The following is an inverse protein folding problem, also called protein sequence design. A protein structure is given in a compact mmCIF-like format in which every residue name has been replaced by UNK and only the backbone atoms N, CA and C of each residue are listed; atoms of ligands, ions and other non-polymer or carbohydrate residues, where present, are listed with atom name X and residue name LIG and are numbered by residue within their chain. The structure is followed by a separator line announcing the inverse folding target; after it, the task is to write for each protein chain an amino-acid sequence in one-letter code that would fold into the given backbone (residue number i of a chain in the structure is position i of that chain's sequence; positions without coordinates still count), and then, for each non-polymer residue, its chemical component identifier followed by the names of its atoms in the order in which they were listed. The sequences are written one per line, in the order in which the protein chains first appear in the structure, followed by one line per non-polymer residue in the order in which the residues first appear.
data_IF_910895216767
#
_entry.id   IF_910895216767
#
_cell.length_a   1.000
_cell.length_b   1.000
_cell.length_c   1.000
_cell.angle_alpha   90.00
_cell.angle_beta   90.00
_cell.angle_gamma   90.00
#
_symmetry.space_group_name_H-M   'P 1'
#
loop_
_entity.id
_entity.type
_entity.pdbx_description
1 polymer ?
#
# COMPACT_ATOMS: atom_id res chain seq x y z
N UNK A 1 -6.68 -4.47 10.58
CA UNK A 1 -8.25 -4.09 9.78
C UNK A 1 -7.71 -4.78 8.24
N UNK A 2 -8.23 -5.42 7.09
CA UNK A 2 -7.66 -5.62 6.07
C UNK A 2 -8.18 -4.34 5.04
N UNK A 3 -7.38 -3.85 3.95
CA UNK A 3 -7.72 -3.40 3.32
C UNK A 3 -7.67 -3.98 2.03
N UNK A 4 -8.56 -3.22 1.18
CA UNK A 4 -8.43 -3.75 -0.53
C UNK A 4 -7.10 -2.99 -1.44
N UNK A 5 -6.36 -3.49 -1.90
CA UNK A 5 -5.44 -2.79 -2.94
C UNK A 5 -5.40 -3.29 -4.05
N UNK A 6 -5.31 -2.55 -4.90
CA UNK A 6 -4.71 -2.51 -6.43
C UNK A 6 -3.52 -2.46 -6.48
N UNK A 7 -3.02 -4.07 -7.10
CA UNK A 7 -1.34 -4.16 -7.44
C UNK A 7 -1.22 -4.08 -8.97
N UNK A 8 0.12 -3.43 -9.41
CA UNK A 8 0.85 -4.05 -10.71
C UNK A 8 0.77 -5.06 -11.34
N UNK A 9 -0.04 -6.01 -12.34
CA UNK A 9 0.13 -7.29 -12.77
C UNK A 9 1.38 -7.73 -13.42
N UNK A 10 2.43 -6.62 -12.93
CA UNK A 10 3.67 -7.08 -14.24
C UNK A 10 4.64 -8.48 -13.68
N UNK A 11 4.80 -8.80 -14.88
CA UNK A 11 5.71 -10.09 -15.11
C UNK A 11 6.90 -9.82 -14.17
N UNK A 12 7.22 -10.67 -13.22
CA UNK A 12 8.17 -10.89 -12.58
C UNK A 12 8.00 -9.83 -10.83
N UNK A 13 7.64 -9.91 -9.83
CA UNK A 13 8.40 -10.27 -8.63
C UNK A 13 7.74 -9.18 -7.88
N UNK A 14 7.06 -7.89 -7.81
CA UNK A 14 6.57 -6.69 -6.53
C UNK A 14 5.56 -6.64 -7.25
N UNK A 15 4.38 -6.96 -5.97
CA UNK A 15 2.92 -6.04 -6.56
C UNK A 15 3.01 -4.99 -5.90
N UNK A 16 3.49 -3.96 -6.77
CA UNK A 16 3.60 -2.54 -5.94
C UNK A 16 2.32 -2.56 -6.39
N UNK A 17 1.55 -1.22 -5.19
CA UNK A 17 -0.09 -0.95 -4.82
C UNK A 17 -0.10 0.38 -6.05
N UNK A 18 -1.04 0.21 -6.92
CA UNK A 18 -1.62 1.06 -7.69
C UNK A 18 -2.46 2.30 -7.07
N UNK A 19 -3.33 1.67 -6.01
CA UNK A 19 -4.54 2.30 -5.19
C UNK A 19 -4.87 1.36 -4.25
N UNK A 20 -5.66 1.99 -2.99
CA UNK A 20 -5.84 0.92 -1.88
C UNK A 20 -7.38 1.97 -1.46
N UNK A 21 -7.90 1.23 -0.96
CA UNK A 21 -9.17 1.27 -0.43
C UNK A 21 -9.28 2.17 1.24
N UNK A 22 -9.85 3.32 1.81
CA UNK A 22 -10.52 3.86 3.10
C UNK A 22 -11.67 3.65 3.66
N UNK A 23 -12.50 2.97 3.78
CA UNK A 23 -13.85 2.79 3.84
C UNK A 23 -14.29 2.35 2.44
N UNK A 24 -15.14 3.52 1.74
CA UNK A 24 -15.65 3.59 0.75
C UNK A 24 -14.73 4.47 -0.47
N UNK A 25 -13.94 4.95 -0.09
CA UNK A 25 -12.83 5.73 -0.61
C UNK A 25 -11.97 5.08 -1.12
N UNK A 26 -11.54 5.43 -2.56
CA UNK A 26 -10.35 4.84 -3.31
C UNK A 26 -9.51 6.09 -3.21
N UNK A 27 -8.54 5.54 -2.89
CA UNK A 27 -6.91 6.53 -3.16
C UNK A 27 -5.94 5.95 -3.84
N UNK A 28 -5.97 6.84 -5.10
CA UNK A 28 -4.78 6.15 -5.67
C UNK A 28 -3.23 6.43 -5.18
N UNK A 29 -2.99 5.71 -5.49
CA UNK A 29 -1.08 5.53 -5.10
C UNK A 29 -0.34 6.36 -6.64
N UNK A 30 0.36 7.59 -5.99
CA UNK A 30 0.75 8.76 -6.99
C UNK A 30 2.77 8.05 -6.78
N UNK A 31 2.88 8.01 -5.86
CA UNK A 31 4.21 7.53 -5.77
C UNK A 31 4.47 6.38 -4.86
N UNK A 32 5.14 5.74 -4.78
CA UNK A 32 5.97 4.97 -3.72
C UNK A 32 7.42 5.52 -3.22
N UNK A 33 7.07 5.58 -2.03
CA UNK A 33 8.80 6.34 -1.26
C UNK A 33 10.01 5.75 -0.67
N UNK A 34 8.99 4.38 -0.48
CA UNK A 34 10.22 3.38 0.23
C UNK A 34 9.24 2.20 0.42
N UNK A 35 10.32 1.54 0.07
CA UNK A 35 9.65 -0.33 0.06
C UNK A 35 10.81 -1.09 1.06
N UNK A 36 10.56 -1.76 1.89
CA UNK A 36 11.33 -2.43 2.48
C UNK A 36 10.48 -3.88 2.79
N UNK A 37 11.11 -5.20 3.01
CA UNK A 37 11.39 -6.96 2.81
C UNK A 37 11.05 -7.20 4.45
N UNK A 38 10.65 -7.97 4.78
CA UNK A 38 10.55 -8.66 6.47
C UNK A 38 10.31 -9.85 6.09
N UNK A 39 10.44 -10.83 6.50
CA UNK A 39 9.50 -12.68 6.65
C UNK A 39 8.67 -12.61 6.51
N UNK A 40 7.95 -12.87 5.37
CA UNK A 40 6.59 -13.03 4.76
C UNK A 40 5.61 -11.88 4.69
N UNK A 41 6.51 -10.44 4.66
CA UNK A 41 5.98 -9.20 5.13
C UNK A 41 6.30 -8.42 4.01
N UNK A 42 5.46 -7.54 2.90
CA UNK A 42 5.91 -6.61 2.08
C UNK A 42 5.37 -5.23 2.64
N UNK A 43 6.13 -4.36 2.74
CA UNK A 43 5.54 -2.86 3.44
C UNK A 43 6.44 -1.82 2.10
N UNK A 44 5.61 -0.92 2.28
CA UNK A 44 5.46 -0.25 1.08
C UNK A 44 5.28 1.54 1.97
N UNK A 45 5.69 2.62 1.72
CA UNK A 45 5.35 3.65 1.95
C UNK A 45 5.17 4.71 0.62
N UNK A 46 3.23 4.96 0.54
CA UNK A 46 2.95 6.00 -0.27
C UNK A 46 2.41 7.40 -0.04
N UNK A 47 2.75 8.13 -1.31
CA UNK A 47 1.75 9.33 -0.64
C UNK A 47 0.58 8.59 -2.18
N UNK A 48 -0.37 9.10 -1.20
CA UNK A 48 -2.14 8.99 -2.47
C UNK A 48 -2.24 10.13 -2.99
N UNK A 49 -3.22 10.51 -3.27
CA UNK A 49 -3.97 11.34 -4.40
C UNK A 49 -4.89 12.43 -3.70
N UNK A 50 -5.17 12.03 -2.41
CA UNK A 50 -5.03 13.05 -1.30
C UNK A 50 -4.45 13.68 -0.74
N UNK A 51 -3.09 13.99 -0.79
CA UNK A 51 -2.14 14.60 -0.29
C UNK A 51 -1.41 14.06 0.50
N UNK A 52 -1.73 13.07 1.08
CA UNK A 52 -1.44 12.24 2.56
C UNK A 52 -0.65 11.32 2.54
N UNK A 53 0.56 10.79 3.21
CA UNK A 53 1.62 9.82 3.29
C UNK A 53 0.70 8.72 3.99
N UNK A 54 0.76 7.30 3.22
CA UNK A 54 0.42 5.95 4.01
C UNK A 54 1.48 4.75 4.50
N UNK A 55 1.59 4.11 5.10
CA UNK A 55 2.48 2.63 5.34
C UNK A 55 1.73 1.80 4.69
N UNK A 56 1.52 1.36 3.95
CA UNK A 56 0.58 -0.47 3.66
C UNK A 56 1.70 -1.44 3.61
N UNK A 57 1.16 -2.35 4.51
CA UNK A 57 1.52 -3.79 4.76
C UNK A 57 0.75 -4.88 3.99
N UNK A 58 1.81 -5.52 3.09
CA UNK A 58 1.14 -6.39 2.59
C UNK A 58 1.83 -7.75 3.47
N UNK A 59 0.80 -9.03 3.91
CA UNK A 59 0.98 -10.28 4.46
C UNK A 59 1.33 -11.23 3.45
N UNK A 60 2.32 -11.58 2.96
CA UNK A 60 2.55 -12.48 1.98
C UNK A 60 1.87 -13.90 1.74
N UNK A 61 1.84 -13.93 3.51
CA UNK A 61 1.28 -15.86 3.71
C UNK A 61 -0.44 -16.06 3.87
N UNK A 62 -0.77 -14.64 4.17
CA UNK A 62 -2.01 -14.44 3.84
C UNK A 62 -3.11 -14.04 2.74
N UNK A 63 -2.14 -12.89 2.30
CA UNK A 63 -2.55 -12.20 0.86
C UNK A 63 -3.10 -10.65 1.41
N UNK A 64 -3.36 -10.59 2.74
CA UNK A 64 -4.11 -9.46 3.17
C UNK A 64 -3.06 -7.76 3.56
N UNK A 65 -3.80 -7.18 3.11
CA UNK A 65 -3.36 -6.02 3.24
C UNK A 65 -4.00 -5.37 4.73
N UNK A 66 -2.83 -4.09 4.80
CA UNK A 66 -3.31 -3.33 6.02
C UNK A 66 -2.62 -1.79 5.75
N UNK A 67 -3.29 -0.74 6.46
CA UNK A 67 -2.85 0.68 6.50
C UNK A 67 -1.70 0.56 8.16
N UNK A 68 -0.33 0.34 8.34
CA UNK A 68 0.04 0.23 9.44
C UNK A 68 0.54 1.87 10.22
N UNK A 69 0.06 2.37 9.55
CA UNK A 69 0.57 4.25 9.34
C UNK A 69 0.24 4.86 8.45
N UNK A 70 -0.29 6.24 9.10
CA UNK A 70 -0.53 7.70 8.44
C UNK A 70 -0.11 8.60 8.64
N UNK A 71 0.22 9.72 7.58
CA UNK A 71 0.75 10.70 8.41
C UNK A 71 -0.25 11.83 7.24
N UNK A 72 -1.12 13.11 7.31
CA UNK A 72 -1.31 13.72 6.49
C UNK A 72 -0.31 15.05 6.35
N UNK A 73 0.29 15.72 5.28
CA UNK A 73 0.75 16.56 4.58
C UNK A 73 0.09 17.65 4.95
N UNK A 74 0.44 18.70 5.43
CA UNK A 74 -0.66 19.82 5.40
C UNK A 74 -0.20 20.64 4.08
#
# INVERSE_FOLDING_TARGET
MSIRVECHSGHRGAKEPLAFWLGERRLAVHAVTDRWYAPEQRWFRVHADDGSMYVLRHDEASGTWEIAAYRRDA
#
